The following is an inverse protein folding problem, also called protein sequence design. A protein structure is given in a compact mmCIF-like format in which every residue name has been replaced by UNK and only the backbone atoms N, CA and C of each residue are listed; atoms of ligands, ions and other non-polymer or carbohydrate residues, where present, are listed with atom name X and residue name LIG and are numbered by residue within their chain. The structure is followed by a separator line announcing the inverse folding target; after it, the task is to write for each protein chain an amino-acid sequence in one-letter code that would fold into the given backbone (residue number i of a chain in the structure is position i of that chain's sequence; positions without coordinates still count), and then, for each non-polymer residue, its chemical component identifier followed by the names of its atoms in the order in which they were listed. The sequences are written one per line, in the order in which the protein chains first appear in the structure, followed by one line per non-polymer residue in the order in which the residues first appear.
data_IF_851645233422
#
_entry.id   IF_851645233422
#
_cell.length_a   1.000
_cell.length_b   1.000
_cell.length_c   1.000
_cell.angle_alpha   90.00
_cell.angle_beta   90.00
_cell.angle_gamma   90.00
#
_symmetry.space_group_name_H-M   'P 1'
#
loop_
_entity.id
_entity.type
_entity.pdbx_description
1 polymer ?
#
# COMPACT_ATOMS: atom_id res chain seq x y z
N UNK A 1 -23.05 4.89 -1.16
CA UNK A 1 -22.65 6.56 -1.88
C UNK A 1 -21.05 6.29 -0.64
N UNK A 2 -20.74 5.98 0.24
CA UNK A 2 -19.53 5.87 0.62
C UNK A 2 -18.70 4.51 0.35
N UNK A 3 -18.97 3.73 -0.08
CA UNK A 3 -18.21 2.56 -0.76
C UNK A 3 -17.45 3.32 -1.83
N UNK A 4 -17.98 4.17 -2.93
CA UNK A 4 -17.11 4.74 -4.06
C UNK A 4 -16.19 4.82 -3.73
N UNK A 5 -15.87 6.17 -2.42
CA UNK A 5 -15.16 6.77 -1.76
C UNK A 5 -13.83 6.35 -1.58
N UNK A 6 -14.38 5.16 -0.68
CA UNK A 6 -13.00 4.17 -0.10
C UNK A 6 -12.57 3.53 -0.95
N UNK A 7 -13.12 3.37 -2.08
CA UNK A 7 -11.99 2.37 -3.42
C UNK A 7 -11.30 3.57 -4.33
N UNK A 8 -11.74 4.30 -4.82
CA UNK A 8 -11.16 5.54 -5.24
C UNK A 8 -10.26 6.44 -4.40
N UNK A 9 -10.15 6.37 -3.11
CA UNK A 9 -8.97 6.63 -2.55
C UNK A 9 -7.77 5.55 -2.48
N UNK A 10 -8.52 4.38 -1.99
CA UNK A 10 -7.47 2.88 -2.00
C UNK A 10 -7.11 2.90 -3.28
N UNK A 11 -7.21 3.01 -4.58
CA UNK A 11 -6.98 2.96 -5.77
C UNK A 11 -5.82 4.32 -5.74
N UNK A 12 -6.07 5.34 -5.87
CA UNK A 12 -5.09 6.61 -5.61
C UNK A 12 -4.20 6.38 -5.29
N UNK A 13 -4.28 6.09 -3.92
CA UNK A 13 -3.08 5.87 -3.27
C UNK A 13 -2.04 4.60 -3.17
N UNK A 14 -2.80 3.50 -4.06
CA UNK A 14 -1.54 2.53 -4.49
C UNK A 14 -1.50 2.69 -5.71
N UNK A 15 -1.81 3.88 -6.49
CA UNK A 15 -1.05 4.02 -7.93
C UNK A 15 -0.20 4.89 -7.71
N UNK A 16 -0.28 5.97 -6.89
CA UNK A 16 1.07 6.41 -5.49
C UNK A 16 2.01 5.98 -5.27
N UNK A 17 1.95 4.89 -4.66
CA UNK A 17 2.76 3.83 -3.77
C UNK A 17 3.30 3.30 -5.30
N UNK A 18 2.51 2.94 -6.57
CA UNK A 18 3.30 1.88 -7.50
C UNK A 18 4.35 3.09 -8.64
N UNK A 19 3.83 4.12 -8.25
CA UNK A 19 4.43 5.23 -9.21
C UNK A 19 5.74 5.73 -8.33
N UNK A 20 6.06 5.73 -7.35
CA UNK A 20 6.98 6.03 -6.67
C UNK A 20 6.65 7.66 -5.94
N UNK A 21 5.32 8.29 -6.14
CA UNK A 21 4.86 9.03 -5.47
C UNK A 21 3.91 9.40 -4.23
N UNK A 22 4.05 8.36 -4.00
CA UNK A 22 3.56 8.45 -2.17
C UNK A 22 4.55 9.39 -1.56
N UNK A 23 3.99 9.87 -0.70
CA UNK A 23 4.54 10.58 0.87
C UNK A 23 4.50 9.43 2.16
N UNK A 24 4.79 9.80 3.12
CA UNK A 24 4.11 9.27 4.41
C UNK A 24 3.12 9.46 5.21
N UNK A 25 2.64 10.37 4.84
CA UNK A 25 0.87 10.75 5.32
C UNK A 25 0.04 9.60 4.25
N UNK A 26 0.42 9.19 2.74
CA UNK A 26 -0.35 8.63 2.14
C UNK A 26 -0.05 6.81 2.25
N UNK A 27 1.13 6.81 3.04
CA UNK A 27 1.34 5.08 3.67
C UNK A 27 0.69 5.22 4.57
N UNK A 28 0.43 6.12 5.84
CA UNK A 28 -0.05 6.16 6.99
C UNK A 28 -2.05 6.23 6.38
N UNK A 29 -2.25 7.01 5.49
CA UNK A 29 -3.44 6.69 5.49
C UNK A 29 -4.00 5.63 4.54
N UNK A 30 -3.10 5.06 3.88
CA UNK A 30 -3.24 3.63 2.99
C UNK A 30 -3.50 2.73 3.97
N UNK A 31 -2.86 2.61 5.07
CA UNK A 31 -2.48 1.70 5.96
C UNK A 31 -3.96 1.72 7.09
N UNK A 32 -4.26 2.77 7.33
CA UNK A 32 -5.97 3.18 8.00
C UNK A 32 -6.98 2.39 6.44
N UNK A 33 -7.24 2.39 5.61
CA UNK A 33 -7.52 2.13 4.74
C UNK A 33 -8.03 0.23 4.64
N UNK A 34 -6.69 -0.04 4.65
CA UNK A 34 -6.68 -1.28 5.00
C UNK A 34 -7.05 -2.26 5.90
N UNK A 35 -6.73 -1.34 7.16
CA UNK A 35 -7.61 -1.66 8.64
C UNK A 35 -8.70 -1.36 8.58
N UNK A 36 -9.50 -0.50 7.87
CA UNK A 36 -10.88 -0.44 7.50
C UNK A 36 -11.25 -1.33 6.28
N UNK A 37 -10.86 -1.92 5.80
CA UNK A 37 -10.77 -3.38 4.89
C UNK A 37 -10.91 -4.39 6.03
N UNK A 38 -10.47 -4.91 7.40
CA UNK A 38 -10.67 -6.04 8.03
C UNK A 38 -9.15 -6.44 7.69
N UNK A 39 -8.09 -6.05 7.45
CA UNK A 39 -6.88 -6.54 7.84
C UNK A 39 -5.90 -6.10 8.90
N UNK A 40 -5.09 -6.75 9.63
CA UNK A 40 -4.87 -6.30 11.30
C UNK A 40 -3.53 -5.34 10.83
N UNK A 41 -3.13 -4.74 11.50
CA UNK A 41 -1.65 -4.10 11.45
C UNK A 41 -0.77 -5.09 10.66
N UNK A 42 -0.52 -6.01 12.17
CA UNK A 42 0.64 -7.44 12.66
C UNK A 42 0.83 -7.98 10.96
N UNK A 43 -1.12 -8.21 10.42
CA UNK A 43 -0.59 -9.32 9.20
C UNK A 43 -0.15 -7.56 7.87
N UNK A 44 -0.48 -6.67 8.34
CA UNK A 44 -0.25 -5.23 6.91
C UNK A 44 1.95 -5.26 7.10
N UNK A 45 2.05 -5.00 8.29
CA UNK A 45 3.36 -5.40 8.80
C UNK A 45 4.11 -6.87 8.34
N UNK A 46 3.49 -7.53 8.16
CA UNK A 46 3.97 -9.06 7.84
C UNK A 46 4.93 -8.93 6.45
N UNK A 47 3.82 -8.20 5.90
CA UNK A 47 4.19 -8.08 4.34
C UNK A 47 5.29 -6.89 4.37
N UNK A 48 5.69 -6.15 4.89
CA UNK A 48 6.50 -4.50 5.14
C UNK A 48 8.01 -5.89 5.38
N UNK A 49 7.54 -6.68 6.59
CA UNK A 49 8.79 -7.24 7.02
C UNK A 49 9.27 -8.26 6.10
N UNK A 50 8.58 -9.05 5.66
CA UNK A 50 8.92 -9.61 4.45
C UNK A 50 9.67 -9.01 3.29
N UNK A 51 9.03 -7.85 2.96
CA UNK A 51 10.03 -6.71 2.17
C UNK A 51 10.92 -6.38 2.42
N UNK A 52 11.66 -6.85 3.83
CA UNK A 52 12.78 -6.05 4.60
C UNK A 52 12.75 -4.45 5.52
N UNK A 53 11.33 -3.85 5.69
CA UNK A 53 11.28 -2.77 6.23
C UNK A 53 10.39 -3.23 7.17
N UNK A 54 10.90 -2.09 8.13
CA UNK A 54 10.34 -2.24 9.60
C UNK A 54 8.83 -1.42 10.17
N UNK A 55 8.69 -0.72 8.75
CA UNK A 55 7.92 0.53 9.04
C UNK A 55 7.76 1.26 7.53
N UNK A 56 6.55 2.21 7.71
CA UNK A 56 6.84 2.47 6.31
C UNK A 56 7.51 3.87 5.89
N UNK A 57 8.41 3.98 7.33
CA UNK A 57 9.34 5.41 6.70
C UNK A 57 10.96 4.65 6.20
N UNK A 58 10.58 3.51 6.69
CA UNK A 58 12.25 2.53 6.50
C UNK A 58 11.56 2.20 4.83
N UNK A 59 10.43 2.13 4.00
CA UNK A 59 9.98 1.81 2.79
C UNK A 59 10.53 2.91 2.31
N UNK A 60 9.75 4.20 2.56
CA UNK A 60 9.55 5.35 1.66
C UNK A 60 11.07 6.01 1.79
N UNK A 61 12.00 6.12 2.92
CA UNK A 61 13.55 5.93 2.57
C UNK A 61 14.15 5.28 1.61
N UNK A 62 14.62 3.88 1.53
CA UNK A 62 14.78 2.83 1.02
C UNK A 62 14.38 3.24 -0.95
N UNK A 63 12.95 3.72 -1.18
CA UNK A 63 12.54 4.22 -2.06
C UNK A 63 13.27 5.59 -2.75
N UNK A 64 13.08 6.48 -1.87
CA UNK A 64 13.73 7.51 -2.44
C UNK A 64 15.24 7.47 -2.61
N UNK A 65 15.96 6.86 -1.98
CA UNK A 65 17.57 6.74 -2.09
C UNK A 65 17.86 5.59 -3.34
N UNK A 66 16.30 4.41 -3.79
CA UNK A 66 16.60 3.85 -4.90
C UNK A 66 16.27 4.79 -6.20
N UNK A 67 15.50 5.90 -6.24
CA UNK A 67 15.42 7.13 -7.16
C UNK A 67 16.46 7.99 -7.09
N UNK A 68 17.10 8.44 -6.27
CA UNK A 68 18.42 8.69 -6.60
C UNK A 68 19.48 7.73 -7.18
N UNK A 69 19.21 6.65 -6.69
CA UNK A 69 20.17 5.51 -7.60
C UNK A 69 19.82 4.78 -8.64
N UNK A 70 19.01 5.04 -9.08
CA UNK A 70 18.08 5.11 -10.46
C UNK A 70 17.82 3.20 -10.37
N UNK A 71 17.81 3.30 -9.48
CA UNK A 71 17.97 1.10 -9.47
C UNK A 71 16.32 0.76 -9.42
N UNK A 72 15.56 -0.08 -9.89
CA UNK A 72 14.70 -0.55 -10.57
C UNK A 72 14.00 -1.44 -9.94
N UNK A 73 14.25 -1.93 -8.40
CA UNK A 73 13.56 -3.22 -7.93
C UNK A 73 12.13 -2.79 -7.90
N UNK A 74 11.58 -3.18 -8.97
CA UNK A 74 10.32 -3.45 -8.80
C UNK A 74 8.94 -4.49 -8.02
N UNK A 75 10.15 -5.76 -7.66
CA UNK A 75 9.86 -6.99 -6.73
C UNK A 75 9.09 -6.14 -5.84
N UNK A 76 9.77 -5.59 -4.77
CA UNK A 76 9.55 -5.23 -3.28
C UNK A 76 7.76 -4.52 -3.56
N UNK A 77 7.58 -3.53 -4.36
CA UNK A 77 6.68 -2.60 -4.56
C UNK A 77 5.27 -3.38 -4.53
N UNK A 78 5.17 -4.50 -5.68
CA UNK A 78 3.96 -5.35 -6.06
C UNK A 78 3.57 -6.34 -5.00
N UNK A 79 4.21 -6.62 -3.66
CA UNK A 79 3.66 -7.04 -2.79
C UNK A 79 3.19 -6.29 -1.67
N UNK A 80 3.29 -4.92 -1.32
CA UNK A 80 2.55 -3.88 -0.76
C UNK A 80 1.28 -3.74 -1.54
N UNK A 81 1.49 -3.04 -2.61
CA UNK A 81 0.57 -2.72 -3.81
C UNK A 81 -1.11 -4.22 -3.72
N UNK A 82 -0.30 -5.51 -3.56
CA UNK A 82 -1.25 -6.50 -3.90
C UNK A 82 -2.15 -6.62 -2.45
N UNK A 83 -2.00 -6.03 -1.58
CA UNK A 83 -2.96 -6.12 -0.40
C UNK A 83 -4.22 -4.97 -0.72
N UNK A 84 -3.52 -3.75 -0.71
CA UNK A 84 -4.70 -3.00 -1.22
C UNK A 84 -5.82 -3.64 -2.85
N UNK A 85 -5.00 -4.29 -3.23
CA UNK A 85 -6.16 -4.57 -4.25
C UNK A 85 -6.62 -5.94 -4.26
N UNK A 86 -5.93 -6.79 -3.53
CA UNK A 86 -6.96 -7.56 -3.22
C UNK A 86 -8.11 -7.36 -2.21
N UNK A 87 -7.73 -6.37 -1.26
CA UNK A 87 -8.97 -5.97 -0.43
C UNK A 87 -10.54 -5.36 -1.58
N UNK A 88 -9.42 -4.24 -2.41
CA UNK A 88 -10.85 -4.13 -3.59
C UNK A 88 -11.47 -4.77 -4.48
N UNK A 89 -10.84 -6.05 -4.38
CA UNK A 89 -11.54 -7.52 -4.91
C UNK A 89 -12.66 -8.11 -4.56
N UNK A 90 -11.71 -8.27 -2.83
CA UNK A 90 -12.72 -8.92 -2.10
C UNK A 90 -14.17 -8.10 -1.39
N UNK A 91 -14.18 -7.12 -1.49
CA UNK A 91 -14.94 -6.44 -0.92
C UNK A 91 -16.12 -5.86 -2.38
N UNK A 92 -15.32 -6.28 -3.58
CA UNK A 92 -16.63 -5.92 -4.89
C UNK A 92 -17.26 -7.32 -5.48
N UNK A 93 -16.68 -8.61 -4.99
CA UNK A 93 -17.20 -9.82 -4.94
C UNK A 93 -17.80 -10.06 -3.64
N UNK A 94 -17.90 -9.37 -2.22
CA UNK A 94 -18.75 -9.46 -1.02
C UNK A 94 -20.44 -8.77 -1.09
N UNK A 95 -19.90 -7.95 -1.91
CA UNK A 95 -21.68 -7.49 -2.03
C UNK A 95 -22.80 -8.01 -3.35
N UNK A 96 -22.09 -8.76 -3.69
CA UNK A 96 -23.01 -9.79 -4.66
C UNK A 96 -23.75 -11.09 -3.89
#
# INVERSE_FOLDING_TARGET
MLVNNTYNELELLTQKIETNTADLKDYQRYEILLQNGGLSKEYIYSYLNRAGFNDWNELLNARKEKERAKDNNAKLIGGIIGLGLGILIAKLFSEE
#
